data_IF_105873458504
#
_entry.id   IF_105873458504
#
_cell.length_a   1.000
_cell.length_b   1.000
_cell.length_c   1.000
_cell.angle_alpha   90.00
_cell.angle_beta   90.00
_cell.angle_gamma   90.00
#
_symmetry.space_group_name_H-M   'P 1'
#
loop_
_entity.id
_entity.type
_entity.pdbx_description
1 polymer ?
#
# COMPACT_ATOMS: atom_id res chain seq x y z
N UNK A 1 -31.60 -49.13 -24.61
CA UNK A 1 -31.87 -48.09 -23.45
C UNK A 1 -30.98 -47.64 -22.53
N UNK A 2 -29.94 -48.30 -22.63
CA UNK A 2 -28.73 -48.35 -21.55
C UNK A 2 -28.04 -46.83 -21.49
N UNK A 3 -27.77 -46.68 -23.06
CA UNK A 3 -26.57 -45.69 -23.00
C UNK A 3 -27.17 -44.41 -22.95
N UNK A 4 -28.41 -43.93 -22.88
CA UNK A 4 -28.83 -42.85 -22.96
C UNK A 4 -28.42 -42.04 -20.68
N UNK A 5 -28.86 -43.13 -20.23
CA UNK A 5 -28.47 -42.84 -18.79
C UNK A 5 -27.58 -42.35 -18.33
N UNK A 6 -26.29 -43.58 -19.14
CA UNK A 6 -24.84 -42.91 -18.66
C UNK A 6 -24.21 -41.54 -19.23
N UNK A 7 -24.91 -41.00 -19.99
CA UNK A 7 -24.52 -39.70 -20.62
C UNK A 7 -25.02 -38.72 -19.38
N UNK A 8 -26.37 -38.47 -18.71
CA UNK A 8 -26.65 -37.93 -18.53
C UNK A 8 -26.32 -38.10 -16.55
N UNK A 9 -25.90 -38.82 -16.24
CA UNK A 9 -25.30 -39.18 -14.95
C UNK A 9 -23.43 -38.19 -15.01
N UNK A 10 -23.05 -38.54 -16.12
CA UNK A 10 -21.61 -38.01 -16.22
C UNK A 10 -21.37 -35.96 -16.46
N UNK A 11 -23.19 -35.49 -17.03
CA UNK A 11 -22.99 -34.19 -17.10
C UNK A 11 -23.60 -33.88 -15.51
N UNK A 12 -24.81 -35.06 -14.83
CA UNK A 12 -24.83 -34.25 -13.73
C UNK A 12 -23.39 -34.08 -12.04
N UNK A 13 -22.91 -34.55 -12.63
CA UNK A 13 -21.64 -35.01 -12.28
C UNK A 13 -20.85 -33.80 -12.45
N UNK A 14 -20.24 -33.54 -13.64
CA UNK A 14 -19.93 -31.76 -14.09
C UNK A 14 -20.32 -30.58 -13.84
N UNK A 15 -21.83 -30.27 -13.90
CA UNK A 15 -22.69 -29.71 -13.16
C UNK A 15 -22.51 -29.63 -11.83
N UNK A 16 -22.42 -30.46 -10.75
CA UNK A 16 -22.19 -30.48 -9.34
C UNK A 16 -21.47 -29.95 -9.16
N UNK A 17 -20.20 -30.04 -9.90
CA UNK A 17 -18.41 -29.85 -9.48
C UNK A 17 -18.11 -28.66 -9.45
N UNK A 18 -19.27 -28.01 -11.01
CA UNK A 18 -19.32 -26.22 -11.65
C UNK A 18 -19.85 -25.42 -9.93
N UNK A 19 -20.36 -25.84 -9.66
CA UNK A 19 -21.45 -25.73 -8.49
C UNK A 19 -20.71 -24.83 -6.92
N UNK A 20 -19.52 -25.36 -6.90
CA UNK A 20 -18.72 -25.46 -6.11
C UNK A 20 -17.52 -24.63 -6.08
N UNK A 21 -17.78 -23.58 -6.98
CA UNK A 21 -16.59 -22.44 -7.34
C UNK A 21 -17.33 -21.53 -6.54
N UNK A 22 -16.90 -21.92 -4.80
CA UNK A 22 -17.00 -20.98 -4.18
C UNK A 22 -15.99 -19.72 -4.16
N UNK A 23 -16.06 -18.65 -3.99
CA UNK A 23 -15.52 -17.50 -4.26
C UNK A 23 -13.82 -18.22 -3.39
N UNK A 24 -13.42 -18.27 -3.89
CA UNK A 24 -11.63 -18.27 -2.95
C UNK A 24 -11.37 -17.19 -3.04
N UNK A 25 -11.60 -16.92 -1.53
CA UNK A 25 -10.69 -15.43 -0.95
C UNK A 25 -9.19 -15.40 -1.55
N UNK A 26 -8.83 -14.82 -1.58
CA UNK A 26 -7.58 -14.63 -1.81
C UNK A 26 -6.55 -14.71 -0.26
N UNK A 27 -5.79 -15.46 -0.74
CA UNK A 27 -5.01 -15.63 0.71
C UNK A 27 -4.08 -14.67 0.82
N UNK A 28 -3.80 -14.57 2.64
CA UNK A 28 -2.73 -13.35 2.80
C UNK A 28 -1.78 -13.31 2.14
N UNK A 29 -1.13 -11.91 1.64
CA UNK A 29 -0.31 -11.87 1.07
C UNK A 29 1.13 -11.38 2.12
N UNK A 30 2.06 -12.19 2.04
CA UNK A 30 3.46 -11.36 2.84
C UNK A 30 4.70 -11.44 1.94
N UNK A 31 4.84 -10.29 2.46
CA UNK A 31 6.41 -9.58 1.67
C UNK A 31 6.95 -9.23 2.68
N UNK A 32 8.54 -9.72 3.02
CA UNK A 32 9.46 -9.40 3.52
C UNK A 32 9.23 -9.37 4.99
N UNK A 33 8.72 -10.11 5.65
CA UNK A 33 7.92 -10.11 6.99
C UNK A 33 6.53 -9.48 7.43
N UNK A 34 6.13 -8.45 6.63
CA UNK A 34 4.46 -7.66 6.28
C UNK A 34 3.82 -8.15 5.55
N UNK A 35 2.77 -8.83 6.48
CA UNK A 35 1.71 -9.53 6.29
C UNK A 35 0.22 -8.89 6.37
N UNK A 36 -0.65 -8.93 4.53
CA UNK A 36 -1.94 -8.28 4.96
C UNK A 36 -3.07 -9.31 3.85
N UNK A 37 -4.09 -8.88 4.81
CA UNK A 37 -5.53 -9.87 3.61
C UNK A 37 -5.79 -8.66 2.60
N UNK A 38 -5.84 -8.80 1.59
CA UNK A 38 -6.46 -8.38 0.53
C UNK A 38 -7.95 -8.05 0.16
N UNK A 39 -8.05 -9.23 1.01
CA UNK A 39 -10.03 -9.13 1.09
C UNK A 39 -10.39 -8.07 2.32
N UNK A 40 -9.62 -8.05 3.34
CA UNK A 40 -10.19 -6.71 4.40
C UNK A 40 -10.57 -5.66 3.56
N UNK A 41 -11.60 -5.55 4.13
CA UNK A 41 -12.89 -4.55 4.02
C UNK A 41 -11.75 -3.15 4.03
N UNK A 42 -10.78 -2.91 5.00
CA UNK A 42 -10.23 -1.66 5.00
C UNK A 42 -8.88 -2.19 3.78
N UNK A 43 -8.71 -2.98 2.76
CA UNK A 43 -7.91 -2.95 2.07
C UNK A 43 -7.60 -1.96 0.93
N UNK A 44 -6.82 -0.80 0.90
CA UNK A 44 -5.45 -0.77 1.36
C UNK A 44 -5.44 0.44 2.30
N UNK A 45 -5.69 0.19 3.94
CA UNK A 45 -5.59 1.47 4.77
C UNK A 45 -4.15 0.97 5.26
N UNK A 46 -3.23 1.98 5.48
CA UNK A 46 -1.88 2.22 6.00
C UNK A 46 -1.92 3.11 7.03
N UNK A 47 -1.69 3.07 8.45
CA UNK A 47 -1.40 4.13 9.25
C UNK A 47 -0.22 4.79 9.72
N UNK A 48 0.36 5.72 9.87
CA UNK A 48 1.48 6.01 10.18
C UNK A 48 0.57 6.92 11.64
N UNK A 49 0.69 6.25 12.72
CA UNK A 49 0.38 6.89 13.92
C UNK A 49 0.85 8.04 14.58
N UNK A 50 2.22 8.45 14.24
CA UNK A 50 3.33 9.68 14.39
C UNK A 50 4.47 9.54 13.45
N UNK A 51 4.54 10.45 13.04
CA UNK A 51 5.48 11.10 11.99
C UNK A 51 6.48 12.19 12.43
N UNK A 52 7.64 12.42 12.31
CA UNK A 52 8.34 13.82 12.40
C UNK A 52 8.60 14.34 10.80
N UNK A 53 8.75 15.46 10.32
CA UNK A 53 8.87 16.30 9.35
C UNK A 53 9.65 17.63 9.70
N UNK A 54 10.61 18.02 9.08
CA UNK A 54 11.27 19.10 8.54
C UNK A 54 10.41 20.44 8.74
N UNK A 55 10.88 21.30 9.10
CA UNK A 55 10.48 22.78 8.39
C UNK A 55 10.81 23.23 7.06
N UNK A 56 9.60 24.06 6.57
CA UNK A 56 10.06 24.41 5.28
C UNK A 56 9.29 25.78 5.49
N UNK A 57 9.85 26.62 4.55
CA UNK A 57 9.58 28.23 4.76
C UNK A 57 9.35 28.95 3.26
N UNK A 58 10.07 28.23 2.21
CA UNK A 58 10.58 28.81 1.23
C UNK A 58 10.37 27.83 -0.25
N UNK A 59 9.91 28.51 -1.32
CA UNK A 59 9.97 27.20 -2.67
C UNK A 59 11.42 26.97 -3.01
N UNK A 60 11.17 25.91 -3.43
CA UNK A 60 13.25 25.15 -3.48
C UNK A 60 13.54 24.58 -2.28
N UNK A 61 12.79 24.40 -1.14
CA UNK A 61 13.19 23.68 0.27
C UNK A 61 13.04 22.72 -0.18
N UNK A 62 13.33 21.68 0.71
CA UNK A 62 13.39 19.96 1.09
C UNK A 62 13.07 19.80 1.71
N UNK A 63 11.18 19.40 2.17
CA UNK A 63 10.67 18.32 3.11
C UNK A 63 11.13 17.22 3.37
N UNK A 64 11.52 17.00 4.52
CA UNK A 64 12.29 15.30 4.59
C UNK A 64 11.19 15.04 5.84
N UNK A 65 11.37 13.50 6.41
CA UNK A 65 10.69 13.28 7.08
C UNK A 65 10.64 11.59 7.43
N UNK A 66 9.95 11.75 8.88
CA UNK A 66 10.32 9.78 9.05
C UNK A 66 9.03 9.32 9.73
N UNK A 67 9.12 8.07 10.02
CA UNK A 67 7.90 7.87 11.06
C UNK A 67 8.08 5.92 11.36
N UNK A 68 6.99 5.53 11.73
CA UNK A 68 6.82 3.88 11.72
C UNK A 68 5.35 4.02 11.29
N UNK A 69 4.73 3.03 10.77
CA UNK A 69 3.61 2.38 10.66
C UNK A 69 3.14 1.87 11.83
N UNK A 70 2.19 2.39 12.21
CA UNK A 70 1.18 1.86 13.50
C UNK A 70 0.19 0.75 13.03
N UNK A 71 -0.55 0.84 11.97
CA UNK A 71 -1.43 -0.10 11.89
C UNK A 71 -1.89 -0.05 10.24
N UNK A 72 -1.75 -1.29 9.77
CA UNK A 72 -1.98 -1.97 8.60
C UNK A 72 -3.50 -2.70 8.45
N UNK A 73 -4.82 -2.23 7.42
CA UNK A 73 -5.58 -2.76 7.44
C UNK A 73 -6.59 -3.18 8.44
N UNK A 74 -6.30 -1.93 9.84
CA UNK A 74 -6.87 -1.63 10.97
C UNK A 74 -6.05 -2.91 11.83
N UNK A 75 -5.12 -3.90 11.01
CA UNK A 75 -4.44 -4.09 12.40
C UNK A 75 -3.33 -3.72 13.05
N UNK A 76 -2.60 -4.00 14.13
CA UNK A 76 -1.29 -3.34 14.98
C UNK A 76 -0.29 -4.44 13.88
N UNK A 77 0.51 -3.23 14.66
CA UNK A 77 2.26 -3.80 13.93
C UNK A 77 2.35 -5.32 14.26
N UNK A 78 1.96 -6.20 15.93
CA UNK A 78 2.30 -7.32 16.20
C UNK A 78 1.63 -8.68 15.02
N UNK A 79 0.62 -7.83 14.50
CA UNK A 79 -0.35 -8.68 13.48
C UNK A 79 0.15 -8.96 12.13
N UNK A 80 0.70 -7.53 11.79
CA UNK A 80 1.11 -7.25 10.17
C UNK A 80 2.75 -7.24 10.13
N UNK A 81 3.47 -7.33 11.34
CA UNK A 81 4.91 -6.87 11.29
C UNK A 81 5.58 -7.87 12.18
N UNK A 82 4.87 -9.28 12.60
CA UNK A 82 5.51 -9.82 14.16
C UNK A 82 7.21 -9.39 13.99
N UNK A 83 7.62 -8.83 15.35
CA UNK A 83 8.85 -9.19 15.29
C UNK A 83 9.35 -8.00 14.69
N UNK A 84 8.74 -6.87 13.57
CA UNK A 84 9.93 -6.24 12.85
C UNK A 84 9.03 -4.90 13.30
N UNK A 85 9.97 -3.77 12.55
CA UNK A 85 8.95 -2.43 12.22
C UNK A 85 9.04 -2.12 10.95
N UNK A 86 7.88 -1.56 10.60
CA UNK A 86 7.86 -0.95 9.07
C UNK A 86 8.32 0.57 9.42
N UNK A 87 9.37 0.68 9.18
CA UNK A 87 9.57 2.24 8.92
C UNK A 87 9.45 3.09 7.62
N UNK A 88 9.49 4.29 8.05
CA UNK A 88 9.80 5.41 6.36
C UNK A 88 10.36 6.21 6.49
N UNK A 89 11.03 7.13 5.21
CA UNK A 89 11.24 8.20 5.31
C UNK A 89 10.84 8.75 4.01
N UNK A 90 10.63 10.01 4.24
CA UNK A 90 10.14 11.11 2.74
C UNK A 90 10.97 12.13 2.69
N UNK A 91 10.94 12.32 1.34
CA UNK A 91 11.49 13.46 0.66
C UNK A 91 10.67 14.71 -0.32
N UNK A 92 10.19 15.63 -0.18
CA UNK A 92 8.91 16.34 -1.35
C UNK A 92 9.89 17.51 -1.52
N UNK A 93 9.87 18.43 -2.49
CA UNK A 93 10.60 19.81 -3.02
C UNK A 93 9.12 20.71 -2.83
N UNK A 94 9.34 21.24 -2.30
CA UNK A 94 8.12 22.80 -2.11
C UNK A 94 8.51 23.41 -3.69
N UNK A 95 7.29 23.41 -4.39
CA UNK A 95 7.33 24.17 -5.98
C UNK A 95 6.70 25.39 -6.30
N UNK A 96 5.48 25.54 -4.89
CA UNK A 96 4.79 26.97 -4.74
C UNK A 96 4.11 26.99 -3.13
N UNK A 97 4.23 28.29 -2.87
CA UNK A 97 3.39 28.60 -1.71
C UNK A 97 2.68 30.02 -1.77
N UNK A 98 1.62 29.63 -1.88
CA UNK A 98 0.37 30.75 -1.82
C UNK A 98 -0.22 31.30 -0.84
N UNK A 99 -0.34 32.10 -0.11
CA UNK A 99 -0.86 32.40 1.32
C UNK A 99 -0.39 31.06 2.17
N UNK A 100 -1.66 30.41 2.95
CA UNK A 100 -1.50 29.39 3.71
C UNK A 100 -1.36 27.79 2.51
N UNK A 101 -1.51 28.04 1.43
CA UNK A 101 -1.37 26.59 0.67
C UNK A 101 0.17 26.60 0.05
N UNK A 102 0.60 25.03 0.28
CA UNK A 102 1.81 24.83 0.04
C UNK A 102 1.94 23.09 -1.02
N UNK A 103 2.64 23.77 -2.08
CA UNK A 103 2.45 22.98 -3.14
C UNK A 103 3.83 21.75 -3.15
N UNK A 104 3.88 20.73 -3.34
CA UNK A 104 5.03 19.90 -3.27
C UNK A 104 5.09 19.05 -4.51
N UNK A 105 6.31 18.84 -5.21
CA UNK A 105 6.68 17.81 -6.51
C UNK A 105 8.08 16.68 -5.95
N UNK A 106 8.23 16.54 -7.11
CA UNK A 106 9.99 15.51 -6.83
C UNK A 106 9.08 14.43 -5.43
N UNK A 107 8.65 14.08 -5.39
CA UNK A 107 7.95 13.59 -3.68
C UNK A 107 8.33 11.99 -4.56
N UNK A 108 9.01 11.14 -3.16
CA UNK A 108 9.16 9.33 -2.85
C UNK A 108 8.56 9.59 -1.53
N UNK A 109 8.68 8.39 -0.85
CA UNK A 109 8.34 8.08 0.47
C UNK A 109 9.09 6.33 0.28
N UNK A 110 9.74 6.04 1.12
CA UNK A 110 10.85 4.74 1.15
C UNK A 110 9.97 4.20 2.32
N UNK A 111 9.82 2.76 2.29
CA UNK A 111 9.18 1.88 3.55
C UNK A 111 10.24 0.40 3.70
N UNK A 112 11.06 0.46 4.77
CA UNK A 112 11.91 -0.37 4.95
C UNK A 112 11.47 -1.28 6.54
N UNK A 113 11.43 -2.64 6.23
CA UNK A 113 11.50 -3.94 7.11
C UNK A 113 12.63 -3.45 8.37
N UNK A 114 12.69 -3.30 9.25
CA UNK A 114 13.57 -3.79 10.24
C UNK A 114 13.39 -4.33 11.53
N UNK A 115 13.99 -5.53 11.75
CA UNK A 115 13.80 -6.70 11.93
C UNK A 115 14.84 -6.82 13.73
N UNK A 116 15.18 -5.38 14.29
CA UNK A 116 15.54 -5.24 15.29
C UNK A 116 14.61 -4.68 16.14
N UNK A 117 12.90 -4.21 15.40
CA UNK A 117 12.12 -3.88 16.22
C UNK A 117 13.22 -2.39 16.99
N UNK A 118 14.03 -1.39 16.58
CA UNK A 118 14.36 -0.42 17.41
C UNK A 118 14.07 1.19 16.72
N UNK A 119 12.77 1.09 16.20
CA UNK A 119 12.49 2.55 15.95
C UNK A 119 11.99 3.39 17.14
N UNK A 120 12.61 4.45 17.10
CA UNK A 120 12.13 5.74 18.27
C UNK A 120 12.05 7.03 17.35
N UNK A 121 11.19 7.33 17.75
CA UNK A 121 10.66 8.86 17.01
C UNK A 121 11.38 9.82 17.92
N UNK A 122 12.03 9.53 18.76
CA UNK A 122 13.37 11.00 19.08
C UNK A 122 14.61 10.73 18.62
N UNK A 123 15.00 9.44 17.71
CA UNK A 123 16.06 8.85 16.75
C UNK A 123 15.89 9.52 15.50
N UNK A 124 15.99 10.00 14.59
CA UNK A 124 15.65 9.56 13.19
C UNK A 124 16.73 8.75 12.15
N UNK A 125 17.62 8.66 13.08
CA UNK A 125 18.64 7.18 12.36
C UNK A 125 18.17 6.03 12.60
N UNK A 126 16.59 5.87 13.58
CA UNK A 126 16.38 4.48 13.81
C UNK A 126 15.16 4.84 12.68
N UNK A 127 15.22 5.49 11.81
CA UNK A 127 13.71 4.92 10.49
C UNK A 127 15.01 5.24 9.26
N UNK A 128 14.12 4.16 8.45
CA UNK A 128 15.26 3.81 6.61
C UNK A 128 16.50 3.08 6.90
N UNK A 129 16.83 2.13 8.39
CA UNK A 129 17.16 1.46 8.11
C UNK A 129 16.18 -0.09 7.97
N UNK A 130 17.11 -1.08 8.04
CA UNK A 130 16.43 -2.45 7.10
C UNK A 130 16.26 -2.90 5.90
N UNK A 131 15.67 -3.89 5.53
CA UNK A 131 15.53 -4.07 4.23
C UNK A 131 14.56 -3.16 3.19
N UNK A 132 14.68 -2.31 2.41
CA UNK A 132 14.04 -1.96 1.84
C UNK A 132 12.87 -2.57 1.03
N UNK A 133 11.82 -1.86 1.25
CA UNK A 133 10.09 -2.90 1.13
C UNK A 133 9.21 -2.26 0.07
N UNK A 134 9.05 -0.78 0.21
CA UNK A 134 8.06 -0.45 -0.78
C UNK A 134 8.70 0.95 -1.01
N UNK A 135 8.82 1.74 -2.56
CA UNK A 135 9.11 2.72 -2.21
C UNK A 135 7.95 3.58 -3.17
N UNK A 136 7.23 4.72 -2.97
CA UNK A 136 6.23 5.15 -3.41
C UNK A 136 6.90 6.45 -4.27
N UNK A 137 6.35 7.21 -5.40
CA UNK A 137 6.76 8.35 -6.17
C UNK A 137 5.46 8.95 -6.31
N UNK A 138 5.87 10.45 -6.40
CA UNK A 138 4.58 11.83 -5.90
C UNK A 138 4.01 11.13 -7.47
N UNK A 139 2.87 11.19 -7.42
CA UNK A 139 1.72 11.36 -8.84
C UNK A 139 1.56 12.63 -8.82
N UNK A 140 1.14 13.51 -9.75
CA UNK A 140 0.25 14.40 -10.31
C UNK A 140 -1.20 14.53 -10.14
N UNK A 141 -1.73 15.09 -9.49
CA UNK A 141 -2.84 14.83 -9.25
C UNK A 141 -3.46 16.28 -9.05
N UNK A 142 -5.63 17.09 -9.45
CA UNK A 142 -5.76 18.07 -9.18
C UNK A 142 -6.79 17.55 -7.74
N UNK A 143 -6.65 18.96 -6.46
CA UNK A 143 -7.13 18.61 -5.54
C UNK A 143 -8.37 19.40 -5.15
N UNK A 144 -9.43 19.43 -4.49
CA UNK A 144 -10.57 19.77 -4.69
C UNK A 144 -10.24 21.68 -3.70
N UNK A 145 -10.42 22.48 -4.41
CA UNK A 145 -9.74 23.99 -3.96
C UNK A 145 -8.47 24.29 -4.04
N UNK A 146 -8.16 23.50 -4.92
CA UNK A 146 -6.78 23.67 -5.76
C UNK A 146 -6.71 24.14 -6.98
N UNK A 147 -6.02 25.18 -7.75
CA UNK A 147 -5.95 25.48 -9.45
C UNK A 147 -5.30 25.04 -9.71
N UNK A 148 -5.05 24.05 -10.24
CA UNK A 148 -3.39 23.54 -10.59
C UNK A 148 -2.99 22.00 -10.07
N UNK A 149 -1.83 21.18 -10.78
CA UNK A 149 -1.23 20.46 -10.37
C UNK A 149 -0.36 20.17 -8.96
N UNK A 150 -0.36 19.28 -8.38
CA UNK A 150 0.71 18.86 -7.27
C UNK A 150 1.13 17.52 -7.60
N UNK A 151 1.55 16.76 -6.50
CA UNK A 151 2.00 15.50 -5.93
C UNK A 151 1.97 15.27 -4.72
N UNK A 152 2.11 16.58 -3.69
CA UNK A 152 1.27 16.32 -2.13
C UNK A 152 1.21 18.21 -2.06
N UNK A 153 -0.14 18.29 -2.00
CA UNK A 153 -0.99 19.65 -1.42
C UNK A 153 -1.03 19.81 -0.23
N UNK A 154 -0.61 21.05 0.23
CA UNK A 154 -1.01 21.25 1.70
C UNK A 154 -1.61 22.63 1.89
N UNK A 155 -2.18 22.58 3.37
CA UNK A 155 -2.87 23.66 3.92
C UNK A 155 -2.28 24.08 5.16
N UNK A 156 -2.25 25.16 5.56
CA UNK A 156 -1.30 25.42 6.61
C UNK A 156 -2.42 26.11 7.47
N UNK A 157 -2.34 26.04 8.68
CA UNK A 157 -2.91 26.97 9.64
C UNK A 157 -1.59 27.62 10.49
N UNK A 158 -1.76 28.85 10.57
CA UNK A 158 -0.53 29.16 11.33
C UNK A 158 0.69 29.80 10.21
N UNK A 159 1.63 29.73 10.05
CA UNK A 159 2.94 29.99 9.33
C UNK A 159 3.34 28.82 8.69
N UNK A 160 3.91 28.99 7.23
CA UNK A 160 4.11 27.72 6.29
C UNK A 160 5.42 26.78 8.00
N UNK A 161 6.54 27.87 8.02
CA UNK A 161 7.27 27.24 9.11
C UNK A 161 7.20 26.63 10.80
N UNK A 162 6.06 27.10 10.73
CA UNK A 162 5.42 27.00 12.26
C UNK A 162 3.75 26.50 11.97
N UNK A 163 3.51 25.42 11.04
CA UNK A 163 2.02 25.04 11.05
C UNK A 163 1.65 24.70 12.43
N UNK A 164 -0.02 25.21 13.03
CA UNK A 164 -0.53 25.25 13.98
C UNK A 164 -1.74 23.22 13.66
N UNK A 165 -2.51 23.49 15.03
CA UNK A 165 -3.67 22.37 14.67
C UNK A 165 -4.64 22.62 13.65
N UNK A 166 -5.25 21.66 12.90
CA UNK A 166 -5.17 21.69 11.48
C UNK A 166 -5.15 21.84 10.30
N UNK A 167 -3.66 22.21 10.84
CA UNK A 167 -3.01 21.87 9.32
C UNK A 167 -2.63 20.73 8.83
N UNK A 168 -2.47 20.32 7.21
CA UNK A 168 -2.93 19.17 6.52
C UNK A 168 -2.73 18.97 5.33
N UNK A 169 -2.36 17.80 5.14
CA UNK A 169 -1.89 17.56 3.79
C UNK A 169 -2.62 16.50 2.63
N UNK A 170 -2.71 16.21 1.37
CA UNK A 170 -3.74 15.56 0.43
C UNK A 170 -2.68 15.26 -0.85
N UNK A 171 -2.31 14.07 -1.01
CA UNK A 171 -1.19 13.50 -2.35
C UNK A 171 -1.95 12.36 -2.47
N UNK A 172 -1.00 12.39 -4.20
CA UNK A 172 -1.24 10.79 -4.92
C UNK A 172 0.31 10.36 -4.99
N UNK A 173 0.32 8.97 -4.89
CA UNK A 173 1.17 8.49 -4.91
C UNK A 173 1.08 6.86 -5.98
N UNK A 174 2.27 6.55 -6.80
CA UNK A 174 2.57 5.13 -7.13
C UNK A 174 3.80 4.46 -6.80
N UNK A 175 2.96 3.39 -6.55
CA UNK A 175 4.07 2.17 -6.31
C UNK A 175 5.27 1.89 -7.06
N UNK A 176 6.54 2.29 -7.22
CA UNK A 176 7.64 2.21 -8.28
C UNK A 176 8.59 1.19 -8.06
N UNK A 177 8.71 1.07 -6.54
CA UNK A 177 9.64 -0.08 -6.75
C UNK A 177 9.75 -0.69 -5.15
N UNK A 178 10.65 -1.61 -5.11
CA UNK A 178 10.68 -2.79 -3.66
C UNK A 178 9.89 -3.86 -3.96
N UNK A 179 10.20 -5.27 -2.73
CA UNK A 179 9.61 -6.32 -2.98
C UNK A 179 7.86 -6.66 -3.20
N UNK A 180 7.62 -5.31 -2.43
CA UNK A 180 5.50 -4.97 -2.45
C UNK A 180 5.10 -3.87 -3.46
N UNK A 181 6.19 -3.59 -4.19
CA UNK A 181 5.20 -2.66 -5.49
C UNK A 181 4.32 -3.87 -6.69
N UNK A 182 4.79 -4.55 -6.70
CA UNK A 182 3.75 -5.99 -7.73
C UNK A 182 2.61 -6.24 -7.28
N UNK A 183 2.17 -5.64 -6.17
CA UNK A 183 0.79 -6.38 -5.57
C UNK A 183 -0.07 -4.96 -5.15
N UNK A 184 0.95 -3.82 -5.02
CA UNK A 184 0.36 -2.44 -4.58
C UNK A 184 0.26 -1.15 -5.61
N UNK A 185 0.21 -2.06 -7.05
CA UNK A 185 0.29 -1.45 -8.45
C UNK A 185 -1.12 -1.33 -9.05
N UNK A 186 -1.59 -0.91 -8.02
CA UNK A 186 -3.27 -0.84 -8.69
C UNK A 186 -4.23 -0.01 -9.01
N UNK A 187 -3.69 1.13 -9.96
CA UNK A 187 -4.17 2.76 -10.57
C UNK A 187 -5.94 2.87 -10.31
N UNK A 188 -6.05 2.74 -8.70
CA UNK A 188 -7.34 2.91 -7.94
C UNK A 188 -8.10 4.02 -7.73
N UNK A 189 -7.04 5.30 -7.50
CA UNK A 189 -7.56 6.24 -6.31
C UNK A 189 -7.43 7.40 -7.84
N UNK A 190 -8.71 7.54 -8.32
CA UNK A 190 -8.72 9.30 -9.00
C UNK A 190 -7.72 10.09 -8.34
N UNK A 191 -7.03 10.98 -9.43
CA UNK A 191 -6.44 11.84 -9.24
C UNK A 191 -6.95 13.16 -9.63
N UNK A 192 -8.19 13.32 -9.86
CA UNK A 192 -9.08 14.62 -10.25
C UNK A 192 -8.43 15.35 -11.42
N UNK A 193 -7.55 14.45 -12.67
CA UNK A 193 -7.19 14.73 -13.99
C UNK A 193 -8.29 13.82 -14.70
N UNK A 194 -8.94 12.71 -14.31
CA UNK A 194 -8.69 11.71 -15.43
C UNK A 194 -8.48 10.52 -15.70
N UNK A 195 -6.82 10.31 -14.64
CA UNK A 195 -5.78 9.37 -14.04
C UNK A 195 -6.38 8.98 -12.91
N UNK A 196 -5.08 7.94 -12.64
CA UNK A 196 -4.80 7.20 -11.30
C UNK A 196 -4.09 7.08 -10.98
N UNK A 197 -3.83 7.05 -9.74
CA UNK A 197 -2.82 6.54 -8.72
C UNK A 197 -3.14 5.51 -7.82
N UNK A 198 -2.10 5.16 -7.59
CA UNK A 198 -2.14 3.45 -6.70
C UNK A 198 -2.13 3.83 -5.24
N UNK A 199 -2.41 5.11 -4.45
CA UNK A 199 -2.71 5.71 -3.19
C UNK A 199 -2.99 6.78 -3.31
N UNK A 200 -3.89 7.30 -2.23
CA UNK A 200 -4.30 8.80 -1.63
C UNK A 200 -3.40 8.77 -0.61
N UNK A 201 -2.24 9.76 -0.16
CA UNK A 201 -2.26 10.34 1.11
C UNK A 201 -2.90 11.30 1.65
N UNK A 202 -3.36 11.11 3.03
CA UNK A 202 -4.03 12.06 3.75
C UNK A 202 -2.39 12.26 5.01
N UNK A 203 -2.85 13.67 5.45
CA UNK A 203 -2.07 13.42 6.65
C UNK A 203 -2.77 15.39 6.99
N UNK A 204 -2.19 15.07 8.66
CA UNK A 204 -2.80 15.73 9.89
C UNK A 204 -1.37 16.19 10.75
N UNK A 205 -0.60 17.63 10.56
CA UNK A 205 0.22 17.86 11.40
C UNK A 205 -0.13 18.87 11.88
N UNK A 206 1.07 19.46 12.99
CA UNK A 206 1.49 20.41 13.86
C UNK A 206 3.11 20.54 14.16
N UNK A 207 3.14 22.15 14.44
CA UNK A 207 4.43 22.16 14.75
C UNK A 207 4.42 22.28 16.22
N UNK A 208 5.60 21.12 16.59
CA UNK A 208 5.42 20.02 17.71
C UNK A 208 7.11 20.14 18.23
N UNK A 209 7.86 20.74 18.32
CA UNK A 209 9.38 20.67 18.50
C UNK A 209 9.40 20.02 20.38
N UNK A 210 10.44 19.23 19.66
CA UNK A 210 10.92 18.53 21.18
C UNK A 210 11.63 19.27 22.38
N UNK A 211 11.59 19.17 23.89
CA UNK A 211 11.71 19.87 24.60
C UNK A 211 13.59 20.20 25.18
N UNK A 212 14.08 21.76 24.74
CA UNK A 212 14.75 21.61 24.65
C UNK A 212 15.84 21.54 23.58
N UNK A 213 14.82 21.37 22.09
CA UNK A 213 15.60 21.45 20.87
C UNK A 213 16.01 22.88 20.74
N UNK A 214 16.80 22.94 19.82
CA UNK A 214 17.03 24.43 19.19
C UNK A 214 16.98 24.19 17.49
N UNK A 215 16.50 24.07 16.77
CA UNK A 215 16.36 23.88 15.26
C UNK A 215 17.75 23.55 14.72
N UNK A 216 18.08 22.26 14.60
CA UNK A 216 19.36 21.84 13.67
C UNK A 216 19.16 21.75 12.57
N UNK A 217 20.33 21.76 11.50
CA UNK A 217 20.23 21.52 9.77
C UNK A 217 21.15 20.26 9.63
N UNK A 218 21.17 19.44 11.00
CA UNK A 218 21.39 18.26 10.73
C UNK A 218 20.30 17.00 10.87
N UNK A 219 20.21 16.37 9.90
CA UNK A 219 19.33 15.48 9.60
C UNK A 219 18.95 14.40 10.46
N UNK A 220 20.23 13.92 10.96
CA UNK A 220 20.28 12.89 12.15
C UNK A 220 20.07 13.18 13.39
N UNK A 221 19.98 14.50 13.60
CA UNK A 221 18.98 15.20 14.49
C UNK A 221 17.49 15.17 14.76
N UNK A 222 17.14 15.21 16.01
CA UNK A 222 15.60 15.65 16.13
C UNK A 222 15.15 16.38 16.01
N UNK A 223 16.08 17.46 16.33
CA UNK A 223 15.50 18.66 16.55
C UNK A 223 15.64 19.36 15.16
N UNK A 224 16.17 18.66 14.01
CA UNK A 224 15.74 18.93 12.56
C UNK A 224 14.44 19.04 12.19
N UNK A 225 13.54 18.27 13.09
CA UNK A 225 12.20 17.39 12.83
C UNK A 225 11.28 18.43 13.42
N UNK A 226 11.02 19.23 13.98
CA UNK A 226 10.19 20.11 14.76
C UNK A 226 8.63 19.83 15.06
N UNK A 227 8.44 19.28 13.37
CA UNK A 227 6.75 19.31 13.37
C UNK A 227 6.36 17.60 13.36
N UNK A 228 5.36 17.42 14.04
CA UNK A 228 5.14 16.05 14.07
C UNK A 228 3.35 16.01 13.53
N UNK A 229 3.42 14.87 13.54
CA UNK A 229 1.98 14.39 12.67
C UNK A 229 1.49 13.02 12.64
N UNK A 230 0.01 12.93 11.96
CA UNK A 230 -0.17 11.21 11.51
C UNK A 230 -0.67 11.38 10.12
N UNK A 231 -0.47 10.12 9.51
CA UNK A 231 -0.85 10.41 7.96
C UNK A 231 -1.27 8.93 7.74
N UNK A 232 -2.44 8.90 6.59
CA UNK A 232 -2.96 7.54 5.80
C UNK A 232 -2.48 7.36 4.64
N UNK A 233 -2.20 6.39 4.13
CA UNK A 233 -2.70 5.71 2.45
C UNK A 233 -3.58 5.00 2.69
N UNK A 234 -4.40 5.45 1.49
CA UNK A 234 -5.52 4.62 0.86
C UNK A 234 -4.96 4.39 0.05
N UNK A 235 -5.13 2.69 -0.11
CA UNK A 235 -5.15 2.35 -1.74
C UNK A 235 -6.34 0.81 -2.07
N UNK A 236 -5.59 0.06 -2.78
CA UNK A 236 -5.90 -1.12 -2.97
C UNK A 236 -4.67 -2.33 -3.14
N UNK A 237 -5.15 -3.40 -2.87
CA UNK A 237 -3.85 -4.78 -3.22
C UNK A 237 -4.31 -5.16 -4.36
N UNK A 238 -3.66 -6.47 -5.13
CA UNK A 238 -3.65 -7.44 -6.03
C UNK A 238 -3.91 -8.36 -5.53
N UNK A 239 -5.39 -8.95 -5.51
CA UNK A 239 -5.89 -10.43 -4.34
C UNK A 239 -4.88 -11.16 -5.71
N UNK A 240 -3.94 -12.20 -4.95
CA UNK A 240 -2.97 -13.11 -6.03
C UNK A 240 -4.26 -14.33 -5.61
N UNK A 241 -4.32 -15.04 -6.73
CA UNK A 241 -5.36 -16.08 -6.98
C UNK A 241 -4.32 -17.10 -6.30
N UNK A 242 -4.94 -17.97 -5.80
CA UNK A 242 -4.21 -19.18 -5.35
C UNK A 242 -3.95 -20.23 -6.02
N UNK A 243 -2.60 -20.65 -6.14
CA UNK A 243 -1.67 -21.64 -7.12
C UNK A 243 -2.85 -23.10 -7.67
N UNK A 244 -3.22 -23.30 -6.11
CA UNK A 244 -4.48 -24.50 -5.87
C UNK A 244 -5.23 -24.42 -6.77
N UNK A 245 -6.15 -23.34 -7.52
CA UNK A 245 -7.22 -23.61 -8.09
C UNK A 245 -7.26 -23.82 -9.68
N UNK A 246 -6.00 -23.12 -10.04
CA UNK A 246 -5.61 -23.52 -11.39
C UNK A 246 -5.13 -25.03 -11.28
N UNK A 247 -4.46 -25.66 -10.28
CA UNK A 247 -4.03 -27.15 -10.22
C UNK A 247 -4.75 -27.95 -9.94
N UNK A 248 -5.85 -28.00 -9.12
CA UNK A 248 -7.13 -28.39 -9.17
C UNK A 248 -7.90 -28.53 -10.28
N UNK A 249 -8.26 -27.61 -11.33
CA UNK A 249 -8.89 -27.29 -12.79
C UNK A 249 -7.80 -28.11 -13.71
N UNK A 250 -7.03 -27.78 -13.74
CA UNK A 250 -5.89 -28.76 -14.71
C UNK A 250 -5.76 -30.27 -14.43
N UNK A 251 -5.97 -30.66 -12.88
CA UNK A 251 -6.07 -32.51 -12.39
C UNK A 251 -7.69 -32.59 -13.13
N UNK A 252 -8.51 -31.47 -13.22
CA UNK A 252 -9.90 -32.15 -12.83
C UNK A 252 -10.19 -32.58 -14.50
N UNK A 253 -9.82 -31.53 -15.41
CA UNK A 253 -9.58 -31.94 -16.74
C UNK A 253 -8.69 -33.05 -17.04
N UNK A 254 -8.07 -33.39 -16.53
CA UNK A 254 -6.37 -34.32 -16.79
C UNK A 254 -7.53 -36.06 -16.28
N UNK A 255 -8.18 -36.03 -15.38
CA UNK A 255 -9.33 -37.11 -15.11
C UNK A 255 -10.29 -36.98 -16.13
N UNK A 256 -10.64 -36.09 -16.01
CA UNK A 256 -12.11 -36.28 -17.45
C UNK A 256 -11.42 -36.88 -18.44
N UNK A 257 -10.10 -36.24 -19.05
CA UNK A 257 -9.35 -37.13 -20.25
C UNK A 257 -9.05 -38.45 -20.25
N UNK A 258 -8.53 -39.06 -18.82
CA UNK A 258 -8.47 -39.84 -18.66
C UNK A 258 -10.03 -41.34 -18.84
N UNK A 259 -10.74 -40.60 -18.48
CA UNK A 259 -12.07 -41.29 -18.55
C UNK A 259 -12.74 -41.51 -19.68
N UNK A 260 -12.22 -40.31 -19.90
CA UNK A 260 -12.61 -40.49 -21.91
C UNK A 260 -11.79 -41.39 -23.13
N UNK A 261 -10.38 -41.40 -22.57
CA UNK A 261 -9.88 -42.16 -22.96
C UNK A 261 -9.82 -43.53 -23.22
N UNK A 262 -10.12 -43.78 -21.72
CA UNK A 262 -10.38 -45.45 -21.61
C UNK A 262 -12.11 -46.12 -22.09
N UNK A 263 -13.34 -45.35 -22.03
CA UNK A 263 -14.22 -45.68 -22.84
C UNK A 263 -14.25 -45.70 -23.72
N UNK A 264 -13.19 -45.09 -24.59
CA UNK A 264 -12.95 -45.55 -26.47
C UNK A 264 -12.23 -46.47 -26.47
N UNK A 265 -11.43 -47.09 -26.15
CA UNK A 265 -10.45 -48.33 -25.85
C UNK A 265 -11.50 -49.41 -25.55
N UNK A 266 -12.84 -49.64 -24.86
CA UNK A 266 -13.56 -50.34 -24.91
C UNK A 266 -14.65 -50.57 -25.68
N UNK A 267 -14.67 -49.03 -26.65
CA UNK A 267 -15.53 -49.48 -27.76
C UNK A 267 -15.36 -49.64 -28.85
N UNK A 268 -13.71 -50.36 -29.23
CA UNK A 268 -13.35 -50.88 -30.15
C UNK A 268 -12.89 -52.28 -30.34
N UNK A 269 -13.22 -52.82 -28.93
CA UNK A 269 -12.59 -54.36 -29.23
C UNK A 269 -13.90 -55.18 -29.31
N UNK A 270 -15.14 -54.83 -29.55
CA UNK A 270 -16.14 -55.47 -29.86
C UNK A 270 -16.72 -55.69 -31.28
N UNK A 271 -15.89 -56.00 -32.11
CA UNK A 271 -16.22 -56.09 -33.52
C UNK A 271 -15.76 -56.95 -33.95
#
# INVERSE_FOLDING_TARGET
>A
MLKKKSILAALACALALGAWSGSTLATPITVGGVTWDPNSLLDLNVQALNFRESSVGSVSNVLTGYGMIGSFNGQNQSYFCPGCDLTFTFQYTVSNITGSQVEFNSGFINFFVDNTSSFNTLNPTTAGIGTPWLTLSGHNGSFLGFVGTAQLFSTIQGTVSKPLTGSSGIGFLDATGGPAAPFLQTHTQADGMGGFADFTLNSSFLFSAVRGCTLSPNPTNVCHYPISGTATLIGRSVAVPEPGAAGLLGLGLAFLGLLTWRRRKEGDGQS
#
